data_IF_416534041453
#
_entry.id   IF_416534041453
#
_cell.length_a   1.000
_cell.length_b   1.000
_cell.length_c   1.000
_cell.angle_alpha   90.00
_cell.angle_beta   90.00
_cell.angle_gamma   90.00
#
_symmetry.space_group_name_H-M   'P 1'
#
loop_
_entity.id
_entity.type
_entity.pdbx_description
1 polymer ?
#
# COMPACT_ATOMS: atom_id res chain seq x y z
N UNK A 1 -9.61 -5.42 31.46
CA UNK A 1 -8.28 -5.79 30.76
C UNK A 1 -8.98 -4.80 29.63
N UNK A 2 -8.16 -4.05 29.20
CA UNK A 2 -8.25 -3.16 27.85
C UNK A 2 -8.71 -4.41 26.85
N UNK A 3 -9.87 -3.51 26.17
CA UNK A 3 -10.06 -4.39 24.61
C UNK A 3 -9.15 -3.54 23.76
N UNK A 4 -7.88 -4.67 23.53
CA UNK A 4 -6.71 -3.83 22.18
C UNK A 4 -7.94 -3.50 21.04
N UNK A 5 -8.54 -2.22 20.57
CA UNK A 5 -8.73 -2.11 19.67
C UNK A 5 -8.16 -1.82 18.67
N UNK A 6 -8.29 -2.54 17.44
CA UNK A 6 -7.38 -2.69 16.22
C UNK A 6 -6.88 -1.51 16.08
N UNK A 7 -5.51 -1.00 15.97
CA UNK A 7 -5.02 0.72 15.88
C UNK A 7 -5.44 0.31 14.34
N UNK A 8 -6.05 1.30 13.44
CA UNK A 8 -6.44 0.73 12.51
C UNK A 8 -5.83 2.47 12.26
N UNK A 9 -4.82 2.88 12.99
CA UNK A 9 -3.69 3.70 12.35
C UNK A 9 -2.00 2.87 12.49
N UNK A 10 -1.81 2.04 12.46
CA UNK A 10 -0.47 1.00 13.05
C UNK A 10 -0.20 0.90 11.77
N UNK A 11 1.21 1.19 11.08
CA UNK A 11 1.84 0.92 10.26
C UNK A 11 2.54 -0.43 10.11
N UNK A 12 2.54 -1.07 9.57
CA UNK A 12 3.65 -2.42 9.50
C UNK A 12 5.44 -1.20 9.15
N UNK A 13 6.55 -1.85 8.93
CA UNK A 13 7.63 -1.17 8.72
C UNK A 13 8.07 -0.91 7.20
N UNK A 14 7.41 -2.09 6.39
CA UNK A 14 7.26 -2.07 4.62
C UNK A 14 6.15 -1.20 4.44
N UNK A 15 4.91 -1.02 5.34
CA UNK A 15 3.65 -0.27 4.61
C UNK A 15 4.17 1.81 5.33
N UNK A 16 4.80 1.66 6.20
CA UNK A 16 5.11 2.78 6.68
C UNK A 16 6.21 3.63 5.45
N UNK A 17 6.90 2.63 5.23
CA UNK A 17 8.41 3.72 4.20
C UNK A 17 7.23 3.49 3.06
N UNK A 18 6.55 2.58 2.36
CA UNK A 18 5.58 3.09 1.15
C UNK A 18 4.68 3.98 1.42
N UNK A 19 3.89 4.24 2.82
CA UNK A 19 3.26 5.72 3.05
C UNK A 19 3.73 7.03 3.14
N UNK A 20 5.11 6.76 2.99
CA UNK A 20 6.11 8.12 3.04
C UNK A 20 6.30 8.64 2.34
N UNK A 21 7.06 7.79 1.22
CA UNK A 21 7.36 7.76 -0.60
C UNK A 21 5.98 8.18 -0.95
N UNK A 22 4.66 7.59 -0.83
CA UNK A 22 3.32 8.08 -1.17
C UNK A 22 3.35 9.99 -0.56
N UNK A 23 3.74 10.04 0.75
CA UNK A 23 3.43 11.49 0.90
C UNK A 23 4.09 12.49 0.53
N UNK A 24 5.29 12.22 0.21
CA UNK A 24 6.94 12.65 -0.36
C UNK A 24 5.58 13.15 -1.96
N UNK A 25 5.22 12.34 -2.42
CA UNK A 25 5.15 12.42 -3.92
C UNK A 25 3.43 12.92 -3.57
N UNK A 26 2.64 13.74 -2.45
CA UNK A 26 1.83 14.31 -2.31
C UNK A 26 0.56 13.77 -2.25
N UNK A 27 0.36 12.76 -2.24
CA UNK A 27 -0.39 11.65 -1.74
C UNK A 27 -0.71 11.73 -0.12
N UNK A 28 -2.26 11.30 -0.14
CA UNK A 28 -2.70 11.06 1.11
C UNK A 28 -3.02 10.11 1.56
N UNK A 29 -2.21 8.71 1.39
CA UNK A 29 -2.17 7.69 1.83
C UNK A 29 -2.43 7.05 3.30
N UNK A 30 -4.48 6.33 3.14
CA UNK A 30 -5.43 5.94 4.29
C UNK A 30 -4.76 4.60 4.99
N UNK A 31 -4.30 4.10 6.04
CA UNK A 31 -4.16 2.53 6.33
C UNK A 31 -5.16 1.72 6.13
N UNK A 32 -4.95 0.47 5.69
CA UNK A 32 -5.84 -0.24 5.37
C UNK A 32 -5.63 -1.66 6.29
N UNK A 33 -6.72 -2.72 6.00
CA UNK A 33 -6.28 -3.94 7.03
C UNK A 33 -4.82 -4.18 6.96
N UNK A 34 -4.05 -5.43 8.08
CA UNK A 34 -3.15 -6.13 8.30
C UNK A 34 -4.02 -7.63 8.51
N UNK A 35 -2.42 -8.07 7.39
CA UNK A 35 -2.63 -9.39 7.41
C UNK A 35 -1.36 -9.94 8.24
N UNK A 36 -0.96 -9.95 9.07
CA UNK A 36 0.40 -10.65 9.66
C UNK A 36 0.83 -11.99 9.35
N UNK A 37 -0.25 -12.50 9.44
CA UNK A 37 0.04 -14.23 8.54
C UNK A 37 0.22 -14.24 6.81
N UNK A 38 -0.27 -13.20 6.38
CA UNK A 38 -0.10 -12.88 4.39
C UNK A 38 1.28 -12.67 4.56
N UNK A 39 2.56 -12.44 4.86
CA UNK A 39 3.58 -11.92 4.94
C UNK A 39 5.13 -12.44 5.15
N UNK A 40 4.98 -13.44 5.77
CA UNK A 40 5.98 -13.80 6.70
C UNK A 40 7.59 -13.96 6.12
N UNK A 41 8.59 -13.06 6.26
CA UNK A 41 9.65 -13.40 6.54
C UNK A 41 10.42 -12.94 4.66
N UNK A 42 9.73 -12.25 4.00
CA UNK A 42 9.99 -12.03 2.80
C UNK A 42 10.25 -10.40 2.40
N UNK A 43 11.25 -10.32 1.70
CA UNK A 43 11.71 -9.08 0.78
C UNK A 43 9.96 -8.24 0.17
N UNK A 44 10.45 -6.92 0.53
CA UNK A 44 9.31 -6.36 0.11
C UNK A 44 8.69 -6.34 -1.42
N UNK A 45 7.74 -6.60 -1.33
CA UNK A 45 6.52 -6.51 -1.97
C UNK A 45 5.17 -5.77 -2.83
N UNK A 46 5.23 -4.64 -3.70
CA UNK A 46 4.15 -3.76 -3.66
C UNK A 46 3.23 -3.99 -4.72
N UNK A 47 1.67 -4.08 -4.65
CA UNK A 47 1.27 -4.18 -5.76
C UNK A 47 0.46 -3.14 -5.73
N UNK A 48 -0.28 -2.71 -6.77
CA UNK A 48 -0.88 -1.60 -6.94
C UNK A 48 -2.32 -2.04 -7.81
N UNK A 49 -3.66 -1.45 -7.15
CA UNK A 49 -4.99 -2.01 -7.94
C UNK A 49 -5.62 -0.68 -7.85
N UNK A 50 -6.00 -0.42 -9.05
CA UNK A 50 -6.99 0.85 -8.83
C UNK A 50 -8.58 0.06 -8.99
N UNK A 51 -9.23 0.60 -8.01
CA UNK A 51 -10.88 0.66 -7.99
C UNK A 51 -11.72 1.45 -8.71
N UNK A 52 -12.66 1.86 -8.81
CA UNK A 52 -13.43 3.16 -9.01
C UNK A 52 -13.50 3.84 -8.49
N UNK A 53 -13.46 3.63 -6.98
CA UNK A 53 -13.50 4.07 -5.59
C UNK A 53 -12.48 4.77 -5.12
N UNK A 54 -11.04 4.33 -5.36
CA UNK A 54 -9.69 4.16 -4.48
C UNK A 54 -8.98 3.47 -5.60
N UNK A 55 -7.13 4.14 -5.12
CA UNK A 55 -6.40 2.97 -5.45
C UNK A 55 -6.19 2.32 -4.12
N UNK A 56 -5.97 1.09 -4.37
CA UNK A 56 -5.38 0.03 -3.26
C UNK A 56 -3.85 0.08 -3.77
N UNK A 57 -2.76 -0.35 -2.30
CA UNK A 57 -1.99 -0.46 -2.76
C UNK A 57 -1.64 -1.60 -1.00
N UNK A 58 -1.27 -2.78 -1.85
CA UNK A 58 -0.87 -3.77 -1.22
C UNK A 58 0.69 -3.87 -1.02
N UNK A 59 0.82 -3.75 0.26
CA UNK A 59 2.59 -3.79 0.61
C UNK A 59 2.97 -5.32 1.52
N UNK A 60 3.65 -6.33 1.10
CA UNK A 60 3.99 -7.15 1.75
C UNK A 60 5.81 -7.37 2.29
N UNK A 61 6.08 -7.90 3.29
CA UNK A 61 7.52 -7.52 3.64
C UNK A 61 7.64 -7.49 5.17
N UNK A 62 7.19 -9.46 5.74
CA UNK A 62 7.30 -9.00 7.48
C UNK A 62 5.89 -8.80 7.85
N UNK A 63 4.92 -9.45 6.81
CA UNK A 63 3.04 -9.32 7.28
C UNK A 63 2.95 -8.05 5.57
N UNK A 64 1.19 -8.38 5.46
CA UNK A 64 0.74 -7.54 4.65
C UNK A 64 0.18 -6.73 5.31
N UNK A 65 -0.18 -5.37 4.91
CA UNK A 65 -1.22 -4.27 4.85
C UNK A 65 -1.38 -3.71 3.70
N UNK A 66 -2.55 -3.05 3.48
CA UNK A 66 -3.36 -2.54 2.67
C UNK A 66 -2.90 -0.86 3.35
N UNK A 67 -2.66 -0.33 1.64
CA UNK A 67 -2.64 1.53 1.92
C UNK A 67 -4.03 2.13 0.66
N UNK A 68 -4.66 2.64 0.80
CA UNK A 68 -5.18 2.90 0.12
C UNK A 68 -5.83 4.64 0.17
N UNK A 69 -5.67 5.02 -1.40
CA UNK A 69 -5.54 6.26 -1.84
C UNK A 69 -6.96 6.80 -2.30
N UNK A 70 -8.10 7.73 -1.77
CA UNK A 70 -9.13 7.94 -2.34
C UNK A 70 -8.84 9.49 -3.03
N UNK A 71 -10.04 9.60 -3.87
CA UNK A 71 -9.88 10.17 -4.91
C UNK A 71 -9.37 9.99 -6.56
N UNK A 72 -9.75 11.09 -7.15
CA UNK A 72 -8.78 10.51 -8.53
C UNK A 72 -7.28 10.61 -8.42
N UNK A 73 -6.78 9.25 -8.79
CA UNK A 73 -5.54 9.06 -9.05
C UNK A 73 -4.74 8.52 -10.18
N UNK A 74 -3.90 8.88 -10.63
CA UNK A 74 -3.25 8.52 -11.87
C UNK A 74 -2.33 7.20 -11.57
N UNK A 75 -2.42 5.80 -12.06
CA UNK A 75 -2.12 4.58 -11.05
C UNK A 75 -0.64 4.77 -11.80
N UNK A 76 -0.31 5.50 -12.69
CA UNK A 76 0.92 5.48 -13.92
C UNK A 76 1.99 6.08 -12.62
N UNK A 77 1.45 7.24 -12.36
CA UNK A 77 2.00 8.35 -11.40
C UNK A 77 2.47 7.53 -9.92
N UNK A 78 1.38 7.21 -9.66
CA UNK A 78 1.31 6.51 -8.56
C UNK A 78 2.81 5.29 -8.87
N UNK A 79 2.47 4.35 -9.70
CA UNK A 79 3.58 3.32 -9.90
C UNK A 79 5.15 3.94 -10.17
N UNK A 80 5.33 4.99 -10.96
CA UNK A 80 6.85 5.62 -11.10
C UNK A 80 7.58 6.34 -10.30
N UNK A 81 6.16 6.71 -9.01
CA UNK A 81 6.76 7.38 -7.67
C UNK A 81 7.62 6.34 -7.16
N UNK A 82 6.83 4.98 -6.91
CA UNK A 82 6.89 4.20 -6.19
C UNK A 82 8.08 3.05 -6.67
N UNK A 83 8.55 2.85 -7.78
CA UNK A 83 9.56 2.21 -8.82
C UNK A 83 10.63 3.01 -9.02
N UNK A 84 10.53 4.43 -8.64
CA UNK A 84 11.69 5.21 -8.53
C UNK A 84 12.03 5.47 -7.18
N UNK A 85 11.07 4.59 -6.00
CA UNK A 85 11.73 4.91 -4.53
C UNK A 85 11.97 3.59 -4.06
N UNK A 86 11.62 2.18 -4.45
CA UNK A 86 11.75 1.37 -4.65
C UNK A 86 12.52 0.16 -5.30
N UNK A 87 12.46 0.60 -7.00
CA UNK A 87 13.11 0.21 -7.84
C UNK A 87 12.17 -1.73 -8.22
N UNK A 88 12.75 -2.57 -7.98
CA UNK A 88 12.41 -3.94 -8.25
C UNK A 88 10.89 -4.68 -7.52
N UNK A 89 10.95 -3.64 -6.28
CA UNK A 89 10.16 -4.15 -5.33
C UNK A 89 8.80 -4.13 -5.66
N UNK A 90 8.74 -3.05 -6.57
CA UNK A 90 7.18 -2.75 -6.87
C UNK A 90 7.12 -4.04 -8.10
N UNK A 91 5.72 -5.00 -7.86
CA UNK A 91 5.90 -6.18 -8.66
C UNK A 91 4.73 -5.73 -10.05
N UNK A 92 3.40 -5.36 -9.47
CA UNK A 92 2.66 -5.33 -10.62
C UNK A 92 1.41 -4.20 -9.92
N UNK A 93 1.17 -3.05 -11.55
CA UNK A 93 -0.18 -2.06 -11.23
C UNK A 93 -0.85 -2.91 -12.19
N UNK A 94 -2.41 -3.28 -11.40
CA UNK A 94 -3.56 -3.12 -12.18
C UNK A 94 -4.24 -2.24 -12.13
N UNK A 95 -4.66 -1.74 -13.43
CA UNK A 95 -6.00 -1.26 -13.76
C UNK A 95 -7.09 -2.33 -13.24
N UNK A 96 -8.11 -2.43 -12.21
CA UNK A 96 -9.22 -3.30 -12.55
C UNK A 96 -10.32 -2.69 -12.85
N UNK A 97 -10.24 -2.27 -14.28
CA UNK A 97 -11.70 -2.01 -15.08
C UNK A 97 -12.49 -2.93 -15.05
N UNK A 98 -12.89 -3.89 -14.38
CA UNK A 98 -14.83 -4.67 -14.09
C UNK A 98 -15.57 -3.74 -14.28
N UNK A 99 -16.11 -3.00 -15.36
CA UNK A 99 -17.37 -2.75 -15.89
C UNK A 99 -18.09 -4.50 -15.25
#
# INVERSE_FOLDING_TARGET
MGRRGTRHSTLLPGAARVAKALKKGGYLPHPGPIDPKGGKGGSLRIKISSDPSRTRIRVAGGGVQELFLYGEVEINAVWSLLSDSFGSQVMEAIADTRH
#
